data_IF_068303607276
#
_entry.id   IF_068303607276
#
_cell.length_a   1.000
_cell.length_b   1.000
_cell.length_c   1.000
_cell.angle_alpha   90.00
_cell.angle_beta   90.00
_cell.angle_gamma   90.00
#
_symmetry.space_group_name_H-M   'P 1'
#
loop_
_entity.id
_entity.type
_entity.pdbx_description
1 polymer ?
#
# COMPACT_ATOMS: atom_id res chain seq x y z
N UNK A 1 19.04 -16.63 19.53
CA UNK A 1 19.63 -15.74 18.70
C UNK A 1 18.58 -14.67 18.80
N UNK A 2 19.10 -13.42 19.16
CA UNK A 2 17.71 -12.27 18.78
C UNK A 2 18.35 -12.08 17.27
N UNK A 3 17.99 -12.56 16.04
CA UNK A 3 17.52 -12.07 15.00
C UNK A 3 17.16 -10.54 14.99
N UNK A 4 17.85 -10.20 14.95
CA UNK A 4 17.61 -8.11 14.52
C UNK A 4 16.84 -8.70 12.73
N UNK A 5 15.17 -7.93 12.76
CA UNK A 5 14.34 -8.03 12.02
C UNK A 5 14.94 -7.36 10.82
N UNK A 6 16.14 -6.44 11.43
CA UNK A 6 16.47 -5.69 9.65
C UNK A 6 18.09 -5.09 10.14
N UNK A 7 18.99 -5.47 9.63
CA UNK A 7 20.60 -5.76 9.78
C UNK A 7 21.03 -5.24 8.40
N UNK A 8 21.03 -4.38 7.76
CA UNK A 8 21.53 -3.55 6.68
C UNK A 8 22.62 -2.58 6.79
N UNK A 9 24.08 -2.99 6.67
CA UNK A 9 24.99 -1.94 6.58
C UNK A 9 25.73 -1.41 5.31
N UNK A 10 25.59 -2.76 3.98
CA UNK A 10 26.55 -2.02 3.01
C UNK A 10 25.22 -2.73 2.07
N UNK A 11 25.17 -2.01 0.91
CA UNK A 11 24.68 -2.06 -0.94
C UNK A 11 25.28 -3.37 -1.47
N UNK A 12 26.49 -3.53 -1.12
CA UNK A 12 27.27 -4.41 -1.95
C UNK A 12 27.44 -5.90 -1.32
N UNK A 13 26.96 -6.02 -0.06
CA UNK A 13 26.68 -7.24 0.95
C UNK A 13 25.62 -8.35 0.11
N UNK A 14 25.25 -9.71 0.28
CA UNK A 14 24.56 -10.38 0.06
C UNK A 14 23.04 -10.35 0.37
N UNK A 15 22.11 -9.75 -0.31
CA UNK A 15 20.87 -9.56 -0.40
C UNK A 15 20.04 -10.86 0.20
N UNK A 16 19.80 -11.21 1.58
CA UNK A 16 19.12 -12.19 2.10
C UNK A 16 17.35 -11.87 2.23
N UNK A 17 17.09 -11.24 2.37
CA UNK A 17 15.96 -10.30 2.78
C UNK A 17 15.39 -9.22 2.15
N UNK A 18 14.02 -8.84 1.29
CA UNK A 18 13.68 -7.69 0.71
C UNK A 18 12.27 -7.14 1.00
N UNK A 19 11.69 -6.70 1.56
CA UNK A 19 10.48 -6.07 1.20
C UNK A 19 10.50 -5.41 -0.04
N UNK A 20 8.79 -5.88 -0.44
CA UNK A 20 8.83 -5.20 -1.79
C UNK A 20 6.80 -4.67 -1.65
N UNK A 21 6.37 -3.96 -2.48
CA UNK A 21 5.26 -3.97 -2.87
C UNK A 21 4.86 -3.99 -4.37
N UNK A 22 3.83 -5.25 -4.52
CA UNK A 22 3.19 -5.40 -5.70
C UNK A 22 2.36 -4.15 -6.49
N UNK A 23 2.77 -3.55 -7.53
CA UNK A 23 1.65 -2.01 -8.06
C UNK A 23 0.33 -2.74 -8.18
N UNK A 24 -0.56 -1.83 -7.42
CA UNK A 24 -1.96 -2.35 -7.86
C UNK A 24 -3.09 -0.83 -7.75
N UNK A 25 -4.15 -0.85 -7.31
CA UNK A 25 -4.80 0.46 -7.92
C UNK A 25 -4.21 1.61 -7.65
N UNK A 26 -3.56 2.20 -6.93
CA UNK A 26 -3.09 3.47 -6.57
C UNK A 26 -2.54 3.88 -8.31
N UNK A 27 -1.68 2.63 -8.66
CA UNK A 27 -1.78 3.07 -10.37
C UNK A 27 -2.89 3.72 -11.20
N UNK A 28 -3.99 2.62 -10.91
CA UNK A 28 -5.20 3.63 -11.70
C UNK A 28 -5.67 4.63 -11.71
N UNK A 29 -5.13 5.22 -10.06
CA UNK A 29 -5.80 6.13 -9.50
C UNK A 29 -4.71 7.40 -9.54
N UNK A 30 -4.12 7.39 -10.55
CA UNK A 30 -2.74 8.34 -11.11
C UNK A 30 -3.64 9.60 -11.70
N UNK A 31 -4.10 10.87 -11.50
CA UNK A 31 -4.61 12.00 -12.47
C UNK A 31 -2.95 12.50 -13.33
N UNK A 32 -3.50 13.07 -14.47
CA UNK A 32 -2.22 13.54 -15.48
C UNK A 32 -1.95 15.03 -15.08
N UNK A 33 -2.73 15.47 -14.05
CA UNK A 33 -1.62 16.95 -13.04
C UNK A 33 -1.14 16.48 -12.07
N UNK A 34 -0.78 15.14 -11.61
CA UNK A 34 -0.04 14.68 -10.77
C UNK A 34 1.05 13.87 -10.94
N UNK A 35 1.41 13.73 -12.06
CA UNK A 35 2.07 12.58 -12.61
C UNK A 35 3.71 13.95 -12.70
N UNK A 36 3.74 14.42 -13.28
CA UNK A 36 5.35 15.38 -12.38
C UNK A 36 5.26 15.46 -10.94
N UNK A 37 4.50 15.67 -10.59
CA UNK A 37 4.76 15.82 -8.81
C UNK A 37 5.30 14.71 -8.36
N UNK A 38 4.89 13.21 -8.71
CA UNK A 38 5.23 12.15 -8.43
C UNK A 38 5.86 11.50 -9.49
N UNK A 39 6.93 12.07 -10.28
CA UNK A 39 7.95 11.72 -10.94
C UNK A 39 7.49 10.70 -12.14
N UNK A 40 6.42 10.72 -12.21
CA UNK A 40 5.77 9.46 -13.47
C UNK A 40 5.88 10.29 -14.55
N UNK A 41 6.62 9.68 -16.13
CA UNK A 41 6.54 10.76 -17.17
C UNK A 41 5.25 10.50 -18.03
N UNK A 42 4.33 8.78 -17.40
CA UNK A 42 3.08 8.34 -18.50
C UNK A 42 2.52 7.64 -17.38
N UNK A 43 0.72 7.46 -17.24
CA UNK A 43 0.41 6.45 -16.55
C UNK A 43 0.99 4.81 -16.53
N UNK A 44 1.56 4.35 -15.82
CA UNK A 44 1.36 2.41 -16.21
C UNK A 44 0.40 2.02 -16.48
N UNK A 45 0.65 1.02 -17.36
CA UNK A 45 -0.60 -0.15 -17.41
C UNK A 45 -0.26 -1.31 -16.20
N UNK A 46 -1.38 -1.05 -15.68
CA UNK A 46 -1.39 -1.86 -14.70
C UNK A 46 -1.32 -3.53 -14.46
N UNK A 47 -2.09 -3.75 -15.38
CA UNK A 47 -1.85 -5.21 -15.38
C UNK A 47 -0.06 -5.36 -16.28
N UNK A 48 0.69 -4.80 -17.15
CA UNK A 48 2.26 -4.46 -17.56
C UNK A 48 3.05 -4.75 -16.35
N UNK A 49 2.81 -3.64 -15.61
CA UNK A 49 3.75 -3.31 -14.48
C UNK A 49 3.73 -4.54 -13.15
N UNK A 50 2.58 -5.11 -13.05
CA UNK A 50 2.15 -6.16 -12.18
C UNK A 50 3.01 -7.54 -12.79
N UNK A 51 2.98 -7.72 -14.31
CA UNK A 51 3.94 -8.63 -14.73
C UNK A 51 5.01 -8.82 -14.71
N UNK A 52 5.77 -7.44 -15.03
CA UNK A 52 7.03 -7.25 -14.57
C UNK A 52 7.34 -7.17 -13.30
N UNK A 53 6.73 -6.30 -12.59
CA UNK A 53 7.01 -6.79 -10.52
C UNK A 53 7.20 -8.25 -10.35
N UNK A 54 6.42 -8.68 -11.25
CA UNK A 54 6.13 -10.43 -10.65
C UNK A 54 7.59 -11.38 -11.02
N UNK A 55 7.94 -11.09 -12.29
CA UNK A 55 8.75 -11.46 -12.71
C UNK A 55 10.15 -10.78 -12.20
N UNK A 56 10.67 -9.59 -11.52
CA UNK A 56 11.41 -9.10 -11.04
C UNK A 56 11.09 -10.45 -9.59
N UNK A 57 10.56 -10.47 -8.65
CA UNK A 57 10.17 -10.86 -7.20
C UNK A 57 10.55 -12.35 -7.70
N UNK A 58 10.36 -12.87 -8.92
CA UNK A 58 10.57 -14.27 -8.72
C UNK A 58 12.29 -14.42 -9.63
N UNK A 59 12.65 -13.39 -9.94
CA UNK A 59 14.77 -13.22 -9.95
C UNK A 59 14.72 -13.43 -8.37
N UNK A 60 14.07 -12.48 -8.23
CA UNK A 60 15.53 -12.58 -6.73
C UNK A 60 14.41 -13.72 -5.77
N UNK A 61 13.71 -14.27 -5.82
CA UNK A 61 13.17 -15.78 -5.21
C UNK A 61 14.54 -16.79 -5.86
N UNK A 62 14.83 -16.62 -6.88
CA UNK A 62 15.70 -17.32 -8.12
C UNK A 62 17.27 -17.44 -7.32
N UNK A 63 17.29 -16.19 -7.07
CA UNK A 63 18.56 -16.20 -6.18
C UNK A 63 18.70 -16.45 -4.71
N UNK A 64 17.61 -17.05 -4.50
CA UNK A 64 17.59 -17.62 -2.53
C UNK A 64 17.23 -16.51 -1.78
N UNK A 65 16.71 -15.17 -1.94
CA UNK A 65 16.35 -14.25 -1.65
C UNK A 65 14.75 -14.04 -1.17
N UNK A 66 14.61 -13.89 0.22
CA UNK A 66 13.27 -14.08 0.60
C UNK A 66 12.99 -12.90 0.38
N UNK A 67 11.54 -12.70 -0.56
CA UNK A 67 10.68 -11.89 -0.75
C UNK A 67 9.39 -11.80 -0.14
N UNK A 68 9.42 -10.44 0.42
CA UNK A 68 8.33 -9.99 1.69
C UNK A 68 7.68 -8.58 0.90
N UNK A 69 5.85 -8.93 0.98
CA UNK A 69 5.31 -7.70 1.16
C UNK A 69 4.46 -6.58 1.81
N UNK A 70 4.87 -5.58 1.69
CA UNK A 70 4.28 -4.47 2.26
C UNK A 70 3.24 -4.52 2.64
N UNK A 71 2.15 -4.95 1.38
CA UNK A 71 0.62 -5.22 1.76
C UNK A 71 -0.06 -6.15 3.04
N UNK A 72 1.22 -6.97 2.62
CA UNK A 72 0.70 -8.37 3.68
C UNK A 72 1.17 -8.41 4.76
N UNK A 73 2.64 -8.07 5.25
CA UNK A 73 2.99 -7.14 6.40
C UNK A 73 2.06 -6.56 7.23
N UNK A 74 1.81 -5.72 6.56
CA UNK A 74 0.82 -4.44 7.30
C UNK A 74 -0.65 -5.12 7.52
N UNK A 75 -1.49 -6.26 6.65
CA UNK A 75 -2.49 -6.72 6.98
C UNK A 75 -2.50 -8.01 7.99
N UNK A 76 -1.00 -8.58 8.20
CA UNK A 76 -0.84 -9.01 9.47
C UNK A 76 -0.53 -8.74 10.58
N UNK A 77 -0.11 -7.33 10.30
CA UNK A 77 0.33 -6.63 11.80
C UNK A 77 -1.07 -5.88 12.34
N UNK A 78 -2.35 -6.24 11.64
CA UNK A 78 -4.02 -5.83 12.30
C UNK A 78 -4.56 -6.88 12.76
N UNK A 79 -4.08 -7.45 13.97
CA UNK A 79 -4.24 -8.39 14.73
C UNK A 79 -5.15 -8.63 15.61
N UNK A 80 -5.92 -7.21 16.19
CA UNK A 80 -7.02 -6.83 16.47
C UNK A 80 -7.82 -5.97 16.23
N UNK A 81 -9.30 -5.62 16.73
CA UNK A 81 -10.21 -4.79 16.21
C UNK A 81 -10.00 -3.59 16.48
N UNK A 82 -9.00 -3.14 18.25
CA UNK A 82 -8.03 -2.02 18.26
C UNK A 82 -6.96 -1.38 17.53
N UNK A 83 -6.40 -2.21 17.47
CA UNK A 83 -5.17 -2.26 16.24
C UNK A 83 -5.50 -1.46 15.11
N UNK A 84 -6.53 -2.45 14.33
CA UNK A 84 -7.09 -2.21 13.44
C UNK A 84 -8.20 -0.76 12.99
N UNK A 85 -8.81 -0.40 14.28
CA UNK A 85 -9.43 1.12 14.69
C UNK A 85 -8.24 1.74 14.22
N UNK A 86 -7.31 1.86 15.29
CA UNK A 86 -5.86 2.71 15.13
C UNK A 86 -5.51 3.13 13.97
N UNK A 87 -5.35 1.99 13.14
CA UNK A 87 -4.77 2.10 11.80
C UNK A 87 -5.52 2.81 10.70
N UNK A 88 -6.88 2.57 11.10
CA UNK A 88 -8.49 3.71 10.37
C UNK A 88 -8.05 4.83 11.08
N UNK A 89 -8.05 5.56 11.88
CA UNK A 89 -7.59 6.92 12.39
C UNK A 89 -6.86 7.47 12.18
N UNK A 90 -5.23 6.81 11.86
CA UNK A 90 -3.93 7.26 11.65
C UNK A 90 -4.00 7.07 10.40
N UNK A 91 -4.69 6.71 9.07
CA UNK A 91 -4.87 7.10 8.22
C UNK A 91 -5.60 8.11 7.64
N UNK A 92 -6.34 8.51 8.31
CA UNK A 92 -7.59 9.59 8.11
C UNK A 92 -7.33 11.12 8.81
N UNK A 93 -6.21 10.70 9.76
CA UNK A 93 -5.23 11.99 10.35
C UNK A 93 -4.13 12.24 9.29
N UNK A 94 -3.47 11.85 8.70
CA UNK A 94 -2.31 11.85 8.16
C UNK A 94 -2.75 12.24 6.54
N UNK A 95 -3.86 11.83 5.93
CA UNK A 95 -4.60 11.95 4.46
C UNK A 95 -5.10 13.27 4.51
N UNK A 96 -5.11 13.73 5.48
CA UNK A 96 -5.21 15.36 5.51
C UNK A 96 -6.86 15.56 4.80
N UNK A 97 -7.68 14.92 5.47
CA UNK A 97 -8.94 14.77 4.77
C UNK A 97 -9.41 16.35 5.60
N UNK A 98 -10.36 17.34 4.62
CA UNK A 98 -10.69 18.24 5.15
C UNK A 98 -12.33 18.51 5.12
N UNK A 99 -12.60 18.31 6.12
CA UNK A 99 -14.41 18.59 6.35
C UNK A 99 -14.68 17.06 7.54
N UNK A 100 -15.73 17.06 8.07
CA UNK A 100 -15.66 16.36 9.32
C UNK A 100 -17.14 15.60 8.35
N UNK A 101 -17.87 15.93 7.77
CA UNK A 101 -18.84 14.69 6.93
C UNK A 101 -17.83 13.74 5.99
N UNK A 102 -16.65 13.83 5.02
CA UNK A 102 -15.96 13.72 4.18
C UNK A 102 -14.77 12.31 4.86
N UNK A 103 -14.52 12.79 6.49
CA UNK A 103 -13.64 12.19 7.58
C UNK A 103 -15.07 10.74 7.78
N UNK A 104 -15.81 10.94 8.47
CA UNK A 104 -16.77 10.21 8.86
C UNK A 104 -17.21 9.46 7.51
N UNK A 105 -17.73 9.62 6.68
CA UNK A 105 -18.13 8.77 5.70
C UNK A 105 -16.95 8.08 4.89
N UNK A 106 -15.33 8.27 4.68
CA UNK A 106 -14.66 7.38 4.46
C UNK A 106 -14.37 6.51 5.58
N UNK A 107 -14.34 6.91 7.08
CA UNK A 107 -13.90 5.84 8.24
C UNK A 107 -15.53 5.05 7.54
N UNK A 108 -16.19 5.13 8.03
CA UNK A 108 -17.58 4.04 7.62
C UNK A 108 -17.22 3.16 6.47
N UNK A 109 -16.32 3.69 5.57
CA UNK A 109 -16.62 2.72 3.94
C UNK A 109 -15.32 2.15 4.45
N UNK A 110 -14.04 2.25 5.40
CA UNK A 110 -13.03 1.62 5.98
C UNK A 110 -13.05 0.38 6.62
N UNK A 111 -14.23 0.75 7.98
CA UNK A 111 -14.54 -0.40 8.82
C UNK A 111 -15.65 -1.15 7.98
N UNK A 112 -15.80 -0.85 6.80
CA UNK A 112 -16.96 -1.77 5.79
C UNK A 112 -16.25 -2.88 5.56
N UNK A 113 -15.13 -2.62 5.17
CA UNK A 113 -13.97 -3.53 4.69
C UNK A 113 -13.44 -4.42 5.67
N UNK A 114 -14.24 -6.26 5.30
CA UNK A 114 -13.50 -6.97 6.31
C UNK A 114 -12.07 -7.64 6.14
N UNK A 115 -11.63 -7.93 5.34
CA UNK A 115 -10.13 -8.20 4.83
C UNK A 115 -9.33 -7.14 5.28
N UNK A 116 -8.21 -7.15 5.80
CA UNK A 116 -7.66 -6.84 6.38
C UNK A 116 -6.58 -6.19 5.12
N UNK A 117 -6.14 -7.42 4.23
CA UNK A 117 -5.54 -6.77 2.68
C UNK A 117 -5.85 -5.52 2.37
N UNK A 118 -7.24 -5.90 1.65
CA UNK A 118 -8.02 -5.33 1.06
C UNK A 118 -8.29 -3.85 1.73
N UNK A 119 -8.41 -3.94 3.08
CA UNK A 119 -8.08 -2.41 3.87
C UNK A 119 -6.77 -1.66 3.64
N UNK A 120 -5.83 -2.26 3.82
CA UNK A 120 -4.34 -1.64 3.50
C UNK A 120 -4.20 -1.46 2.62
N UNK A 121 -4.60 -2.25 0.98
CA UNK A 121 -4.56 -1.92 -0.25
C UNK A 121 -5.24 -1.06 -0.95
N UNK A 122 -6.90 -0.43 -0.20
CA UNK A 122 -7.70 0.32 -0.10
C UNK A 122 -7.18 1.34 0.00
N UNK A 123 -6.51 1.77 1.51
CA UNK A 123 -5.45 2.77 1.70
C UNK A 123 -4.17 3.43 1.29
N UNK A 124 -3.90 2.48 0.16
CA UNK A 124 -2.92 2.26 -0.48
C UNK A 124 -3.05 3.24 -2.12
N UNK A 125 -4.29 2.63 -2.57
CA UNK A 125 -4.92 3.05 -3.68
C UNK A 125 -5.78 4.55 -3.78
N UNK A 126 -6.29 4.74 -1.60
CA UNK A 126 -6.86 6.18 -1.58
C UNK A 126 -8.09 6.02 -1.73
N UNK A 127 -9.32 6.36 -1.10
CA UNK A 127 -10.62 6.78 -1.13
C UNK A 127 -10.90 7.56 -1.94
N UNK A 128 -11.55 7.68 -3.38
CA UNK A 128 -11.86 8.09 -4.06
C UNK A 128 -13.04 8.89 -3.56
N UNK A 129 -13.72 9.97 -3.65
CA UNK A 129 -14.99 10.65 -3.17
C UNK A 129 -15.90 10.11 -4.33
N UNK A 130 -17.00 9.34 -4.14
CA UNK A 130 -18.01 8.42 -4.79
C UNK A 130 -18.95 9.83 -5.54
N UNK A 131 -18.70 9.79 -7.01
CA UNK A 131 -19.23 10.78 -7.15
C UNK A 131 -20.76 11.38 -7.17
N UNK A 132 -21.48 10.48 -6.26
CA UNK A 132 -22.94 10.48 -5.61
C UNK A 132 -22.96 11.10 -4.34
N UNK A 133 -22.66 12.32 -4.25
CA UNK A 133 -22.87 13.76 -3.52
C UNK A 133 -23.65 14.70 -4.11
N UNK A 134 -24.20 14.28 -5.42
CA UNK A 134 -25.26 15.35 -5.47
C UNK A 134 -26.09 16.02 -4.16
N UNK A 135 -25.91 16.94 -4.51
CA UNK A 135 -26.84 18.26 -3.45
C UNK A 135 -27.48 17.80 -2.02
#
# INVERSE_FOLDING_TARGET
>A
MSTKPIHVFSEIGKLKKVMLHRPGKELENLMPDYLERLLFDDIPFLEDAQKEHDNFAQALRNEGIEVLYLEKLAAESLTTPEIREQFIEEYLDEANIRGRQTKNAIREILRGIEDNQELVEKTMAGVQKAANFSR
#
